data_IF_691325755395
#
_entry.id   IF_691325755395
#
_cell.length_a   1.000
_cell.length_b   1.000
_cell.length_c   1.000
_cell.angle_alpha   90.00
_cell.angle_beta   90.00
_cell.angle_gamma   90.00
#
_symmetry.space_group_name_H-M   'P 1'
#
loop_
_entity.id
_entity.type
_entity.pdbx_description
1 polymer ?
#
# COMPACT_ATOMS: atom_id res chain seq x y z
N UNK A 1 6.21 -8.46 17.52
CA UNK A 1 5.26 -9.05 16.71
C UNK A 1 5.08 -7.65 15.98
N UNK A 2 5.11 -7.46 14.66
CA UNK A 2 5.28 -6.36 13.62
C UNK A 2 3.67 -5.66 13.62
N UNK A 3 2.58 -6.68 13.96
CA UNK A 3 1.27 -6.16 14.06
C UNK A 3 0.74 -5.15 15.26
N UNK A 4 1.88 -5.50 16.73
CA UNK A 4 2.10 -4.48 17.60
C UNK A 4 2.35 -2.97 17.02
N UNK A 5 2.82 -2.40 15.84
CA UNK A 5 3.43 -1.04 15.68
C UNK A 5 2.44 -0.84 15.66
N UNK A 6 2.44 0.98 15.96
CA UNK A 6 1.54 1.57 16.09
C UNK A 6 1.07 1.84 14.56
N UNK A 7 1.45 1.80 13.65
CA UNK A 7 1.01 2.19 12.28
C UNK A 7 0.34 1.08 11.64
N UNK A 8 0.13 -0.19 12.20
CA UNK A 8 -0.52 -1.50 12.02
C UNK A 8 -1.75 -1.43 13.02
N UNK A 9 -1.84 -0.61 13.75
CA UNK A 9 -2.70 -0.15 14.45
C UNK A 9 -4.12 0.94 13.73
N UNK A 10 -2.86 1.70 13.23
CA UNK A 10 -3.73 3.05 12.87
C UNK A 10 -4.93 2.17 11.18
N UNK A 11 -3.72 1.64 10.62
CA UNK A 11 -4.73 1.08 9.30
C UNK A 11 -5.71 -0.13 10.00
N UNK A 12 -5.32 -0.88 10.82
CA UNK A 12 -7.02 -1.79 10.97
C UNK A 12 -7.69 -0.75 11.54
N UNK A 13 -8.01 0.09 12.27
CA UNK A 13 -9.14 1.05 12.49
C UNK A 13 -9.48 1.29 11.52
N UNK A 14 -8.80 1.73 10.27
CA UNK A 14 -9.79 2.66 8.61
C UNK A 14 -9.94 1.08 8.17
N UNK A 15 -8.96 0.30 8.05
CA UNK A 15 -9.05 -0.70 6.60
C UNK A 15 -10.08 -1.74 6.92
N UNK A 16 -10.20 -2.36 8.12
CA UNK A 16 -10.95 -3.44 8.42
C UNK A 16 -12.34 -2.88 8.01
N UNK A 17 -12.83 -1.84 8.37
CA UNK A 17 -14.66 -1.26 8.09
C UNK A 17 -14.70 -1.88 7.01
N UNK A 18 -14.41 -1.36 5.67
CA UNK A 18 -14.74 -1.56 4.30
C UNK A 18 -14.32 -2.98 3.42
N UNK A 19 -13.74 -3.78 4.71
CA UNK A 19 -13.93 -4.83 4.48
C UNK A 19 -11.80 -5.52 3.94
N UNK A 20 -11.16 -4.62 3.80
CA UNK A 20 -9.77 -4.33 2.86
C UNK A 20 -8.60 -5.13 3.63
N UNK A 21 -8.76 -5.05 4.93
CA UNK A 21 -7.75 -5.56 6.11
C UNK A 21 -8.16 -6.54 6.22
N UNK A 22 -7.66 -7.69 5.92
CA UNK A 22 -7.32 -9.62 6.14
C UNK A 22 -7.04 -9.61 7.36
N UNK A 23 -7.93 -9.59 8.40
CA UNK A 23 -8.16 -9.83 10.00
C UNK A 23 -7.80 -11.21 10.58
N UNK A 24 -8.84 -11.82 9.61
CA UNK A 24 -9.13 -12.98 9.94
C UNK A 24 -7.78 -13.67 9.37
N UNK A 25 -7.20 -13.90 8.69
CA UNK A 25 -5.56 -14.27 8.45
C UNK A 25 -4.59 -14.09 9.66
N UNK A 26 -4.74 -13.22 10.43
CA UNK A 26 -4.08 -12.99 11.27
C UNK A 26 -4.27 -13.10 13.04
N UNK A 27 -5.60 -14.06 12.87
CA UNK A 27 -6.01 -14.61 13.94
C UNK A 27 -7.16 -13.63 14.49
N UNK A 28 -7.43 -12.75 13.91
CA UNK A 28 -8.54 -11.57 14.57
C UNK A 28 -10.09 -11.91 14.40
N UNK A 29 -11.07 -11.60 15.59
CA UNK A 29 -12.20 -12.04 15.23
C UNK A 29 -12.72 -10.87 14.43
N UNK A 30 -12.90 -10.88 12.85
CA UNK A 30 -13.71 -10.39 12.01
C UNK A 30 -15.36 -10.71 12.34
N UNK A 31 -16.13 -9.86 12.40
CA UNK A 31 -18.29 -9.89 12.34
C UNK A 31 -18.71 -10.24 11.45
N UNK A 32 -19.44 -11.21 11.41
CA UNK A 32 -19.88 -11.24 10.44
C UNK A 32 -20.21 -10.72 9.12
N UNK A 33 -20.76 -9.31 9.47
CA UNK A 33 -21.37 -7.75 8.72
C UNK A 33 -20.09 -7.34 8.16
N UNK A 34 -18.73 -7.33 8.61
CA UNK A 34 -18.13 -7.20 7.91
C UNK A 34 -17.33 -7.99 6.70
N UNK A 35 -17.50 -9.39 6.97
CA UNK A 35 -17.37 -10.37 6.32
C UNK A 35 -18.20 -10.45 5.04
N UNK A 36 -19.98 -9.94 5.07
CA UNK A 36 -20.44 -9.89 4.19
C UNK A 36 -20.29 -8.59 3.26
N UNK A 37 -20.20 -7.68 4.13
CA UNK A 37 -19.44 -6.22 3.26
C UNK A 37 -18.66 -6.45 2.83
N UNK A 38 -17.41 -7.64 3.04
CA UNK A 38 -16.46 -7.30 2.09
C UNK A 38 -16.97 -8.36 0.35
N UNK A 39 -17.52 -9.55 0.97
CA UNK A 39 -17.77 -10.22 -0.18
C UNK A 39 -18.67 -9.81 -1.18
N UNK A 40 -19.83 -8.47 -0.72
CA UNK A 40 -20.52 -7.65 -1.67
C UNK A 40 -20.07 -6.36 -2.34
N UNK A 41 -18.56 -6.13 -1.79
CA UNK A 41 -18.12 -4.48 -2.55
C UNK A 41 -18.40 -4.79 -3.78
N UNK A 42 -17.47 -5.72 -4.27
CA UNK A 42 -17.29 -5.34 -6.07
C UNK A 42 -18.93 -5.27 -6.80
N UNK A 43 -19.87 -6.46 -6.25
CA UNK A 43 -20.94 -6.42 -6.94
C UNK A 43 -21.72 -4.92 -6.79
N UNK A 44 -21.62 -4.34 -5.58
CA UNK A 44 -22.07 -3.02 -5.17
C UNK A 44 -21.16 -1.68 -5.94
N UNK A 45 -19.72 -2.18 -5.72
CA UNK A 45 -19.35 -0.35 -6.19
C UNK A 45 -19.45 -0.85 -8.26
N UNK A 46 -19.79 -2.31 -8.90
CA UNK A 46 -20.27 -2.26 -10.06
C UNK A 46 -21.70 -1.44 -10.65
N UNK A 47 -22.58 -1.95 -9.54
CA UNK A 47 -23.59 -1.62 -9.44
C UNK A 47 -23.70 0.24 -9.76
N UNK A 48 -22.88 0.80 -8.63
CA UNK A 48 -23.44 2.13 -8.49
C UNK A 48 -22.23 2.90 -10.18
N UNK A 49 -21.09 2.04 -10.82
CA UNK A 49 -20.88 2.41 -11.72
C UNK A 49 -21.86 2.21 -13.14
N UNK A 50 -22.75 1.58 -13.05
CA UNK A 50 -23.86 1.26 -13.91
C UNK A 50 -24.93 2.52 -13.48
N UNK A 51 -25.43 2.77 -12.72
CA UNK A 51 -25.82 4.11 -12.49
C UNK A 51 -25.74 5.08 -12.73
N UNK A 52 -23.98 5.69 -12.51
CA UNK A 52 -23.63 7.07 -13.19
C UNK A 52 -23.34 6.65 -14.60
N UNK A 53 -23.46 5.66 -15.33
CA UNK A 53 -23.30 5.81 -16.37
C UNK A 53 -24.69 5.65 -17.40
N UNK A 54 -25.69 5.17 -16.24
CA UNK A 54 -27.22 5.24 -16.86
C UNK A 54 -27.88 7.07 -16.49
N UNK A 55 -26.64 7.49 -15.58
CA UNK A 55 -27.43 9.02 -15.07
C UNK A 55 -26.65 9.71 -16.31
N UNK A 56 -25.38 9.38 -16.88
CA UNK A 56 -25.08 10.43 -17.92
C UNK A 56 -25.73 9.75 -19.27
N UNK A 57 -26.33 8.57 -19.70
CA UNK A 57 -27.03 8.23 -20.66
C UNK A 57 -28.21 9.15 -20.68
N UNK A 58 -28.98 9.69 -20.10
CA UNK A 58 -30.81 10.07 -19.59
C UNK A 58 -30.25 11.86 -19.63
N UNK A 59 -28.92 11.96 -18.85
CA UNK A 59 -28.86 13.82 -18.95
C UNK A 59 -28.10 14.39 -19.62
N UNK A 60 -27.10 13.83 -20.91
CA UNK A 60 -26.41 13.99 -21.65
C UNK A 60 -26.68 15.52 -22.22
N UNK A 61 -27.74 15.61 -22.86
CA UNK A 61 -28.26 16.56 -23.30
C UNK A 61 -28.83 18.04 -22.36
N UNK A 62 -28.59 17.35 -21.08
CA UNK A 62 -29.34 18.59 -20.22
C UNK A 62 -27.94 19.08 -19.51
N UNK A 63 -26.81 18.05 -19.08
CA UNK A 63 -25.33 18.32 -18.44
C UNK A 63 -24.77 19.58 -19.29
N UNK A 64 -24.36 20.46 -18.52
CA UNK A 64 -23.23 21.10 -19.10
C UNK A 64 -22.12 20.73 -19.22
N UNK A 65 -20.74 20.96 -20.07
CA UNK A 65 -19.63 20.66 -20.35
C UNK A 65 -18.93 20.13 -18.63
N UNK A 66 -18.92 21.17 -18.00
CA UNK A 66 -18.48 20.82 -16.60
C UNK A 66 -18.85 19.77 -15.65
N UNK A 67 -20.33 19.72 -15.57
CA UNK A 67 -20.82 18.57 -14.69
C UNK A 67 -20.78 17.07 -15.31
N UNK A 68 -20.63 17.14 -16.55
CA UNK A 68 -20.63 15.59 -17.47
C UNK A 68 -19.00 15.52 -17.32
N UNK A 69 -18.46 16.18 -17.58
CA UNK A 69 -16.89 15.73 -17.03
C UNK A 69 -17.00 15.64 -15.64
N UNK A 70 -16.81 16.07 -14.51
CA UNK A 70 -17.19 15.78 -13.18
C UNK A 70 -17.60 14.77 -13.62
N UNK A 71 -19.24 13.91 -13.70
CA UNK A 71 -19.57 12.74 -13.68
C UNK A 71 -18.62 11.97 -14.58
N UNK A 72 -18.02 11.82 -15.37
CA UNK A 72 -17.16 11.05 -16.23
C UNK A 72 -16.12 10.63 -15.22
N UNK A 73 -15.44 11.45 -14.12
CA UNK A 73 -14.44 11.31 -14.30
C UNK A 73 -14.37 10.78 -12.79
N UNK A 74 -16.14 11.03 -11.79
CA UNK A 74 -16.64 9.99 -10.68
C UNK A 74 -16.51 8.69 -11.34
N UNK A 75 -17.30 8.51 -12.73
CA UNK A 75 -17.32 7.08 -12.99
C UNK A 75 -16.16 6.41 -13.30
N UNK A 76 -15.01 6.86 -13.85
CA UNK A 76 -13.77 6.30 -13.92
C UNK A 76 -13.28 5.71 -12.37
N UNK A 77 -13.59 6.80 -11.31
CA UNK A 77 -13.10 6.34 -10.06
C UNK A 77 -14.06 5.28 -9.72
N UNK A 78 -15.17 5.63 -9.93
CA UNK A 78 -16.01 4.16 -9.51
C UNK A 78 -15.57 2.64 -10.47
N UNK A 79 -15.12 2.93 -11.38
CA UNK A 79 -14.36 1.72 -12.35
C UNK A 79 -13.09 1.16 -11.36
N UNK A 80 -12.63 2.08 -11.29
CA UNK A 80 -11.15 1.84 -10.06
C UNK A 80 -11.67 1.15 -8.97
N UNK A 81 -12.44 1.50 -8.25
CA UNK A 81 -12.89 0.87 -7.08
C UNK A 81 -13.24 -0.30 -7.13
N UNK A 82 -13.80 -0.79 -7.96
CA UNK A 82 -14.45 -2.03 -8.75
C UNK A 82 -13.31 -2.86 -8.87
N UNK A 83 -12.40 -2.54 -9.43
CA UNK A 83 -11.49 -3.37 -9.71
C UNK A 83 -10.61 -3.97 -8.37
N UNK A 84 -10.70 -2.71 -7.57
CA UNK A 84 -9.58 -2.35 -6.92
C UNK A 84 -10.37 -3.34 -5.68
N UNK A 85 -11.48 -3.49 -5.14
CA UNK A 85 -12.67 -4.03 -4.19
C UNK A 85 -12.54 -5.68 -4.48
N UNK A 86 -12.03 -6.16 -5.79
CA UNK A 86 -11.92 -7.66 -6.16
C UNK A 86 -10.72 -8.35 -5.25
N UNK A 87 -9.14 -7.17 -4.84
CA UNK A 87 -7.89 -7.48 -4.59
C UNK A 87 -8.30 -8.14 -3.00
N UNK A 88 -9.03 -7.40 -2.08
CA UNK A 88 -9.70 -7.95 -0.72
C UNK A 88 -9.98 -9.55 -0.46
N UNK A 89 -10.83 -10.17 -1.79
CA UNK A 89 -11.25 -11.15 -2.05
C UNK A 89 -10.34 -12.50 -2.13
N UNK A 90 -8.94 -11.81 -3.12
CA UNK A 90 -8.07 -13.15 -3.71
C UNK A 90 -7.40 -13.89 -2.30
N UNK A 91 -7.27 -14.89 -2.44
CA UNK A 91 -6.30 -15.61 -1.45
C UNK A 91 -4.95 -15.34 -1.89
N UNK A 92 -4.34 -14.97 -3.34
CA UNK A 92 -3.28 -14.16 -3.09
C UNK A 92 -2.87 -12.85 -2.45
N UNK A 93 -4.01 -12.19 -2.27
CA UNK A 93 -3.75 -10.70 -1.46
C UNK A 93 -3.28 -11.44 -0.31
N UNK A 94 -4.21 -11.99 0.51
CA UNK A 94 -4.18 -12.53 2.16
C UNK A 94 -2.90 -13.22 2.05
N UNK A 95 -2.59 -14.02 1.34
CA UNK A 95 -0.78 -15.06 1.54
C UNK A 95 0.26 -13.54 1.67
N UNK A 96 0.04 -12.79 0.46
CA UNK A 96 0.97 -11.90 0.18
C UNK A 96 1.32 -11.19 1.73
N UNK A 97 -0.13 -10.25 1.98
CA UNK A 97 0.03 -9.70 3.24
C UNK A 97 0.59 -10.56 4.16
N UNK A 98 0.57 -12.04 4.30
CA UNK A 98 0.83 -13.18 5.68
C UNK A 98 2.20 -12.79 5.11
N UNK A 99 2.45 -13.07 4.63
CA UNK A 99 4.37 -12.98 3.61
C UNK A 99 4.96 -12.07 4.11
N UNK A 100 4.32 -10.74 4.02
CA UNK A 100 4.72 -9.32 4.63
C UNK A 100 5.30 -9.40 5.82
N UNK A 101 4.08 -9.49 6.43
CA UNK A 101 3.73 -9.91 7.93
C UNK A 101 4.98 -10.15 8.43
N UNK A 102 4.95 -11.41 8.29
CA UNK A 102 5.62 -12.83 8.98
C UNK A 102 6.65 -13.24 8.96
N UNK A 103 7.06 -13.19 7.66
CA UNK A 103 8.66 -12.92 6.81
C UNK A 103 9.24 -11.75 6.37
N UNK A 104 9.01 -10.71 5.62
CA UNK A 104 9.61 -9.69 4.68
C UNK A 104 9.50 -8.45 5.78
N UNK A 105 8.82 -8.76 6.94
CA UNK A 105 9.01 -7.55 8.13
C UNK A 105 10.69 -7.42 8.83
N UNK A 106 11.43 -6.52 8.64
CA UNK A 106 12.25 -5.68 8.70
C UNK A 106 12.89 -6.50 10.63
N UNK A 107 11.48 -6.19 11.35
CA UNK A 107 11.06 -6.87 12.79
C UNK A 107 12.11 -8.00 13.17
N UNK A 108 11.72 -9.18 12.11
CA UNK A 108 12.45 -10.61 11.89
C UNK A 108 13.97 -10.72 11.98
N UNK A 109 14.57 -9.37 11.29
CA UNK A 109 15.76 -9.46 11.62
C UNK A 109 17.05 -8.63 12.03
N UNK A 110 15.80 -7.64 13.09
CA UNK A 110 16.88 -7.10 13.79
C UNK A 110 17.81 -7.16 14.52
N UNK A 111 18.18 -8.44 15.20
CA UNK A 111 18.51 -9.09 15.91
C UNK A 111 20.09 -10.01 15.10
N UNK A 112 20.09 -9.66 14.08
CA UNK A 112 21.71 -9.62 13.30
C UNK A 112 22.45 -9.17 13.23
N UNK A 113 22.34 -8.04 13.76
CA UNK A 113 23.01 -7.00 13.97
C UNK A 113 22.79 -5.74 14.36
N UNK A 114 23.74 -4.40 14.66
CA UNK A 114 23.18 -3.29 15.08
C UNK A 114 22.81 -2.61 13.53
N UNK A 115 23.42 -2.98 12.71
CA UNK A 115 22.90 -1.91 11.28
C UNK A 115 21.57 -2.52 11.54
N UNK A 116 21.27 -3.61 11.00
CA UNK A 116 20.12 -4.30 11.20
C UNK A 116 18.48 -3.03 12.10
N UNK A 117 19.31 -3.77 13.45
CA UNK A 117 18.51 -2.84 14.32
C UNK A 117 18.37 -1.42 13.45
N UNK A 118 19.18 -0.63 13.20
CA UNK A 118 19.10 0.32 12.41
C UNK A 118 18.03 0.70 11.38
N UNK A 119 18.36 -0.15 10.68
CA UNK A 119 17.68 0.03 9.22
C UNK A 119 16.00 -0.36 9.98
N UNK A 120 15.61 -1.33 10.49
CA UNK A 120 14.16 -1.58 10.69
C UNK A 120 14.14 -0.62 11.57
N UNK A 121 14.67 0.37 12.71
CA UNK A 121 13.42 1.19 13.77
C UNK A 121 13.55 2.81 12.39
N UNK A 122 14.68 2.97 11.32
CA UNK A 122 14.10 3.88 10.80
C UNK A 122 13.14 3.84 9.61
N UNK A 123 12.81 2.26 9.13
CA UNK A 123 11.57 2.20 8.14
C UNK A 123 10.36 1.85 8.50
N UNK A 124 10.63 1.61 10.18
CA UNK A 124 9.60 1.44 11.28
C UNK A 124 8.93 2.95 11.43
N UNK A 125 9.78 4.24 11.35
CA UNK A 125 9.60 5.01 11.84
C UNK A 125 8.84 6.06 10.43
N UNK A 126 9.34 5.97 8.97
CA UNK A 126 8.99 6.17 7.67
C UNK A 126 7.70 5.43 7.77
N UNK A 127 7.42 4.29 8.12
CA UNK A 127 6.06 3.89 7.69
C UNK A 127 5.19 4.37 8.64
N UNK A 128 5.29 4.60 9.97
CA UNK A 128 4.62 5.22 10.77
C UNK A 128 4.02 6.78 10.29
N UNK A 129 5.12 7.65 10.11
CA UNK A 129 4.53 9.04 9.54
C UNK A 129 4.06 8.70 7.84
N UNK A 130 4.27 8.14 7.52
CA UNK A 130 3.59 8.04 5.95
C UNK A 130 2.07 7.44 6.09
N UNK A 131 2.12 6.06 7.08
CA UNK A 131 0.76 6.02 7.42
C UNK A 131 -0.22 6.98 8.48
N UNK A 132 0.22 7.80 9.18
CA UNK A 132 -0.28 9.29 9.58
C UNK A 132 -0.83 10.51 8.61
N UNK A 133 0.18 10.44 7.40
CA UNK A 133 -0.06 11.55 6.65
C UNK A 133 -1.28 10.85 6.03
N UNK A 134 -1.03 9.44 5.26
CA UNK A 134 -1.98 8.73 4.38
C UNK A 134 -3.51 8.72 4.92
N UNK A 135 -3.81 8.67 6.38
CA UNK A 135 -4.99 8.91 7.22
C UNK A 135 -5.57 10.26 6.97
N UNK A 136 -4.59 11.19 7.00
CA UNK A 136 -5.22 12.54 6.98
C UNK A 136 -5.34 13.07 5.75
N UNK A 137 -4.77 12.05 4.68
CA UNK A 137 -5.37 12.56 3.17
C UNK A 137 -6.40 11.85 2.80
N UNK A 138 -6.50 10.80 3.33
CA UNK A 138 -7.90 9.89 3.67
C UNK A 138 -8.85 10.91 4.26
N UNK A 139 -8.97 11.14 5.27
CA UNK A 139 -9.96 12.14 6.21
C UNK A 139 -9.99 13.53 5.06
N UNK A 140 -9.58 14.16 4.46
CA UNK A 140 -9.22 15.45 3.95
C UNK A 140 -10.45 15.14 3.06
N UNK A 141 -9.63 13.79 1.79
CA UNK A 141 -10.40 13.67 1.03
C UNK A 141 -12.08 13.58 1.15
N UNK A 142 -12.33 12.31 2.10
CA UNK A 142 -13.77 12.60 2.36
C UNK A 142 -14.65 13.41 2.59
N UNK A 143 -13.89 14.81 4.00
CA UNK A 143 -14.65 15.89 4.22
C UNK A 143 -14.80 16.63 2.79
N UNK A 144 -13.72 17.01 1.85
CA UNK A 144 -13.98 17.82 1.25
C UNK A 144 -15.04 17.10 -0.10
N UNK A 145 -14.51 16.12 -0.49
CA UNK A 145 -16.09 15.62 -1.46
C UNK A 145 -17.07 15.85 -1.05
N UNK A 146 -17.77 15.61 0.20
CA UNK A 146 -19.09 15.92 0.59
C UNK A 146 -19.59 17.50 1.41
N UNK A 147 -18.32 18.27 1.72
CA UNK A 147 -18.65 19.36 2.27
C UNK A 147 -19.45 20.31 1.76
N UNK A 148 -18.89 20.53 -0.19
CA UNK A 148 -19.32 21.57 -0.78
C UNK A 148 -20.91 21.29 -0.89
N UNK A 149 -21.08 20.35 -1.79
CA UNK A 149 -22.74 19.89 -1.50
C UNK A 149 -23.86 20.07 -0.23
N UNK A 150 -23.56 19.44 0.92
CA UNK A 150 -23.66 19.92 2.75
C UNK A 150 -24.12 21.18 2.78
N UNK A 151 -22.91 21.86 2.38
CA UNK A 151 -23.27 23.12 2.80
C UNK A 151 -23.83 23.88 1.53
N UNK A 152 -23.96 23.78 0.88
CA UNK A 152 -24.84 24.21 -0.19
C UNK A 152 -26.33 24.13 0.05
N UNK A 153 -26.80 22.91 0.14
CA UNK A 153 -28.30 22.44 0.80
C UNK A 153 -28.29 23.27 1.81
N UNK A 154 -27.63 22.99 2.88
CA UNK A 154 -27.95 23.86 4.04
C UNK A 154 -27.91 25.50 3.98
N UNK A 155 -27.01 25.93 3.58
CA UNK A 155 -27.54 27.42 3.14
C UNK A 155 -28.64 27.55 2.84
N UNK A 156 -28.97 27.08 1.35
CA UNK A 156 -30.26 27.13 0.95
C UNK A 156 -31.42 26.53 1.69
N UNK A 157 -31.26 25.81 2.23
CA UNK A 157 -32.34 25.35 2.46
C UNK A 157 -32.82 25.95 3.84
N UNK A 158 -32.18 26.35 4.91
CA UNK A 158 -32.42 26.68 6.22
C UNK A 158 -32.00 28.07 6.38
N UNK A 159 -30.89 28.42 5.91
CA UNK A 159 -30.48 30.13 6.02
C UNK A 159 -31.14 31.04 5.17
N UNK A 160 -31.30 31.03 4.05
CA UNK A 160 -31.29 31.57 3.14
C UNK A 160 -33.38 31.05 2.26
N UNK A 161 -33.18 30.25 2.61
CA UNK A 161 -34.94 29.75 2.16
C UNK A 161 -35.32 30.06 0.77
N UNK A 162 -34.41 29.62 0.22
CA UNK A 162 -34.43 30.03 -1.06
C UNK A 162 -35.86 29.27 -1.81
N UNK A 163 -36.71 29.91 -2.57
CA UNK A 163 -38.43 29.27 -2.96
C UNK A 163 -37.65 27.85 -4.18
N UNK A 164 -36.96 27.98 -4.90
CA UNK A 164 -36.30 27.24 -5.70
C UNK A 164 -35.29 26.27 -6.19
N UNK A 165 -34.62 26.09 -4.46
CA UNK A 165 -33.41 25.38 -4.70
C UNK A 165 -32.99 24.07 -4.89
N UNK A 166 -32.85 23.24 -6.30
CA UNK A 166 -32.18 22.28 -6.32
C UNK A 166 -31.50 21.47 -5.54
N UNK A 167 -31.68 20.68 -4.98
CA UNK A 167 -30.52 19.68 -3.82
C UNK A 167 -30.13 18.59 -4.72
N UNK A 168 -28.53 19.05 -4.33
CA UNK A 168 -27.20 18.59 -4.98
C UNK A 168 -27.15 16.96 -4.00
N UNK A 169 -26.55 16.46 -5.00
CA UNK A 169 -25.25 15.39 -4.46
C UNK A 169 -24.34 15.13 -4.53
N UNK A 170 -23.24 14.72 -3.53
CA UNK A 170 -21.69 14.39 -3.62
C UNK A 170 -21.40 13.74 -5.36
N UNK A 171 -22.16 12.85 -5.13
CA UNK A 171 -22.48 11.64 -5.94
C UNK A 171 -23.98 11.91 -7.30
N UNK A 172 -23.83 11.58 -8.30
CA UNK A 172 -25.45 11.34 -8.98
C UNK A 172 -25.24 10.12 -9.90
N UNK A 173 -25.81 9.39 -9.09
CA UNK A 173 -26.45 8.25 -10.57
C UNK A 173 -27.77 7.80 -10.32
N UNK A 174 -28.38 7.32 -11.19
CA UNK A 174 -29.55 6.76 -11.52
C UNK A 174 -29.90 5.25 -11.89
N UNK A 175 -31.19 4.76 -11.49
CA UNK A 175 -31.68 3.49 -12.20
C UNK A 175 -33.18 4.00 -12.74
N UNK A 176 -33.67 3.14 -13.51
CA UNK A 176 -34.65 2.86 -13.86
C UNK A 176 -35.46 2.58 -12.65
N UNK A 177 -36.75 3.51 -13.14
CA UNK A 177 -37.64 3.89 -11.99
C UNK A 177 -37.58 3.76 -10.30
N UNK A 178 -35.85 4.24 -10.40
CA UNK A 178 -35.70 4.70 -9.28
C UNK A 178 -34.38 6.20 -9.24
N UNK A 179 -35.35 6.84 -8.68
CA UNK A 179 -34.62 8.37 -8.47
C UNK A 179 -34.17 8.60 -6.87
N UNK A 180 -33.02 8.78 -7.05
CA UNK A 180 -32.40 9.37 -5.78
C UNK A 180 -32.74 10.54 -4.86
N UNK A 181 -33.65 11.66 -5.75
CA UNK A 181 -33.52 12.93 -5.34
C UNK A 181 -35.27 12.39 -4.39
N UNK A 182 -36.25 11.93 -4.62
CA UNK A 182 -36.95 10.86 -3.44
C UNK A 182 -36.70 10.93 -2.44
N UNK A 183 -35.58 10.56 -2.18
CA UNK A 183 -34.99 9.64 -1.08
C UNK A 183 -33.57 10.48 -0.46
N UNK A 184 -33.96 11.80 -0.78
CA UNK A 184 -32.68 12.61 -0.19
C UNK A 184 -31.85 12.87 0.74
N UNK A 185 -32.19 12.58 2.40
CA UNK A 185 -31.49 12.02 3.55
C UNK A 185 -30.81 11.00 3.27
N UNK A 186 -31.37 9.95 2.72
CA UNK A 186 -31.10 8.73 2.82
C UNK A 186 -29.93 8.51 1.79
N UNK A 187 -30.14 9.00 0.56
CA UNK A 187 -29.16 8.92 -0.69
C UNK A 187 -27.99 10.19 0.03
N UNK A 188 -28.19 10.87 0.76
CA UNK A 188 -26.83 11.70 1.18
C UNK A 188 -26.09 10.73 2.24
N UNK A 189 -26.74 10.18 3.25
CA UNK A 189 -25.56 9.54 4.17
C UNK A 189 -25.32 8.40 3.69
N UNK A 190 -25.87 7.71 2.33
CA UNK A 190 -25.15 6.87 1.28
C UNK A 190 -24.58 7.25 0.97
N UNK A 191 -24.57 8.28 -0.01
CA UNK A 191 -22.83 9.32 -0.74
C UNK A 191 -22.10 9.15 -0.21
N UNK A 192 -22.27 9.59 1.67
CA UNK A 192 -20.88 9.92 2.86
C UNK A 192 -20.02 8.42 2.58
N UNK A 193 -21.08 7.46 2.58
CA UNK A 193 -20.37 6.06 2.68
C UNK A 193 -19.43 5.49 1.53
N UNK A 194 -20.26 6.05 0.20
CA UNK A 194 -19.51 6.14 -0.93
C UNK A 194 -18.17 6.70 -0.60
N UNK A 195 -18.08 7.70 -0.62
CA UNK A 195 -17.14 8.35 -0.46
C UNK A 195 -16.06 7.75 0.53
N UNK A 196 -16.38 7.38 1.98
CA UNK A 196 -15.51 6.62 2.74
C UNK A 196 -15.29 5.46 2.27
N UNK A 197 -15.83 4.52 1.46
CA UNK A 197 -14.66 3.31 0.41
C UNK A 197 -14.53 3.54 -0.51
N UNK A 198 -14.97 4.24 -1.60
CA UNK A 198 -13.73 5.18 -2.12
C UNK A 198 -12.34 5.57 -1.66
N UNK A 199 -12.05 6.80 -0.59
CA UNK A 199 -10.98 6.99 -0.19
C UNK A 199 -10.27 5.71 0.49
N UNK A 200 -10.42 4.99 0.86
CA UNK A 200 -9.81 3.57 1.69
C UNK A 200 -9.41 2.36 0.65
N UNK A 201 -10.41 2.35 -0.23
CA UNK A 201 -9.86 1.36 -1.33
C UNK A 201 -8.99 2.26 -2.23
N UNK A 202 -9.21 3.32 -2.08
CA UNK A 202 -8.15 3.81 -3.41
C UNK A 202 -6.60 4.12 -2.30
N UNK A 203 -6.73 4.76 -1.45
CA UNK A 203 -5.81 5.44 -1.07
C UNK A 203 -5.57 4.34 0.29
N UNK A 204 -5.86 3.48 0.77
CA UNK A 204 -5.87 2.59 1.71
C UNK A 204 -4.81 1.48 1.06
N UNK A 205 -4.96 0.83 -0.24
CA UNK A 205 -4.48 -0.91 -0.49
C UNK A 205 -3.50 0.38 -1.06
N UNK A 206 -2.83 1.36 -1.99
CA UNK A 206 -1.69 1.99 -2.37
C UNK A 206 -0.95 2.12 -0.74
N UNK A 207 -1.34 2.77 0.33
CA UNK A 207 -0.49 2.73 1.81
C UNK A 207 -0.03 1.32 1.96
N UNK A 208 -0.98 0.48 1.90
CA UNK A 208 -0.18 -1.18 1.97
C UNK A 208 0.95 -1.11 0.94
N UNK A 209 0.94 -1.52 -0.48
CA UNK A 209 1.88 -1.43 -1.60
C UNK A 209 2.91 -0.71 -0.86
N UNK A 210 2.79 0.78 -0.57
CA UNK A 210 3.92 1.78 0.07
C UNK A 210 4.88 1.24 1.39
N UNK A 211 4.05 0.54 2.45
CA UNK A 211 4.38 0.09 3.45
C UNK A 211 5.68 -1.34 3.31
N UNK A 212 4.84 -2.22 2.10
CA UNK A 212 5.08 -3.21 1.54
C UNK A 212 7.34 -2.86 1.34
N UNK A 213 7.01 -1.50 -0.20
CA UNK A 213 8.15 -1.46 -0.57
C UNK A 213 9.23 -0.58 0.34
N UNK A 214 8.37 0.03 1.06
CA UNK A 214 9.28 0.26 2.22
C UNK A 214 10.39 -0.60 3.11
N UNK A 215 9.73 -1.56 3.19
CA UNK A 215 10.52 -2.65 3.84
C UNK A 215 11.34 -3.67 3.02
N UNK A 216 11.31 -3.72 1.89
CA UNK A 216 11.76 -4.14 0.46
C UNK A 216 13.23 -3.44 0.30
N UNK A 217 13.07 -1.74 0.36
CA UNK A 217 14.08 -0.92 0.06
C UNK A 217 15.03 -1.12 1.63
N UNK A 218 14.59 -1.17 2.86
CA UNK A 218 15.49 -1.28 4.42
C UNK A 218 16.13 -2.91 3.73
N UNK A 219 15.50 -3.90 3.38
CA UNK A 219 16.16 -5.04 2.49
C UNK A 219 17.70 -5.08 1.84
N UNK A 220 17.11 -4.25 0.97
CA UNK A 220 17.75 -4.00 0.04
C UNK A 220 19.25 -3.23 0.53
N UNK A 221 18.90 -2.08 1.25
CA UNK A 221 20.02 -1.37 1.95
C UNK A 221 21.06 -2.51 2.73
N UNK A 222 20.30 -3.34 3.69
CA UNK A 222 21.39 -4.11 4.56
C UNK A 222 21.82 -5.26 3.36
N UNK A 223 21.05 -5.71 2.51
CA UNK A 223 22.27 -6.32 1.64
C UNK A 223 23.38 -5.74 1.37
N UNK A 224 23.09 -4.21 0.48
CA UNK A 224 24.01 -3.55 0.33
C UNK A 224 25.02 -3.22 1.03
N UNK A 225 24.86 -3.02 2.54
CA UNK A 225 26.16 -2.97 3.82
C UNK A 225 26.43 -4.57 3.53
N UNK A 226 26.17 -5.62 3.75
CA UNK A 226 26.84 -6.63 3.58
C UNK A 226 27.85 -6.99 2.28
N UNK A 227 27.22 -6.46 1.61
CA UNK A 227 28.33 -6.65 0.44
C UNK A 227 29.56 -5.36 0.08
N UNK A 228 29.07 -4.56 0.69
CA UNK A 228 30.19 -3.50 0.70
C UNK A 228 31.40 -3.30 2.46
N UNK A 229 30.79 -4.27 3.09
CA UNK A 229 31.81 -4.67 4.23
C UNK A 229 31.86 -6.09 4.64
N UNK A 230 32.00 -6.68 3.35
CA UNK A 230 32.21 -8.33 3.13
C UNK A 230 33.48 -8.39 3.61
N UNK A 231 34.06 -9.20 4.34
CA UNK A 231 35.67 -9.41 5.15
C UNK A 231 36.82 -9.77 3.85
N UNK A 232 37.68 -8.48 3.56
CA UNK A 232 39.04 -9.18 2.58
C UNK A 232 40.14 -9.83 3.72
N UNK A 233 40.55 -10.36 2.72
CA UNK A 233 41.52 -11.19 3.87
C UNK A 233 42.12 -10.90 3.90
N UNK A 234 42.87 -11.36 5.13
CA UNK A 234 43.20 -10.36 6.47
C UNK A 234 45.23 -10.73 5.97
N UNK A 235 45.44 -11.72 5.26
CA UNK A 235 46.58 -12.35 5.29
C UNK A 235 47.37 -11.99 3.71
N UNK A 236 48.38 -10.62 3.73
CA UNK A 236 49.33 -10.38 2.74
C UNK A 236 50.24 -11.94 2.73
N UNK A 237 50.72 -12.31 1.35
CA UNK A 237 51.44 -13.13 0.68
C UNK A 237 52.23 -12.36 0.41
N UNK A 238 53.51 -11.84 0.65
CA UNK A 238 54.26 -10.97 -0.06
C UNK A 238 55.57 -12.36 -1.05
N UNK A 239 54.75 -12.08 -2.44
CA UNK A 239 56.14 -13.29 -3.06
C UNK A 239 57.18 -12.16 -3.53
N UNK A 240 58.03 -12.77 -3.27
CA UNK A 240 59.53 -11.70 -3.69
C UNK A 240 59.83 -12.08 -5.12
N UNK A 241 60.07 -11.10 -6.16
CA UNK A 241 60.13 -11.30 -7.48
C UNK A 241 61.65 -11.57 -8.14
N UNK A 242 62.37 -11.93 -7.19
CA UNK A 242 63.34 -12.87 -7.72
C UNK A 242 63.33 -13.76 -7.64
N UNK A 243 62.25 -14.47 -6.67
CA UNK A 243 62.13 -15.78 -6.51
C UNK A 243 61.83 -16.58 -8.23
N UNK A 244 60.55 -15.90 -8.52
CA UNK A 244 59.81 -16.09 -9.60
C UNK A 244 60.06 -15.71 -10.67
N UNK A 245 61.00 -14.69 -11.29
CA UNK A 245 61.10 -14.04 -13.14
C UNK A 245 62.40 -13.83 -12.97
N UNK A 246 64.04 -14.24 -11.99
CA UNK A 246 65.34 -14.45 -11.94
C UNK A 246 65.38 -13.20 -12.39
N UNK A 247 64.62 -12.20 -12.51
CA UNK A 247 64.79 -10.19 -12.67
C UNK A 247 65.37 -9.56 -11.24
N UNK A 248 66.48 -8.82 -11.62
CA UNK A 248 67.50 -7.57 -11.03
C UNK A 248 66.42 -6.70 -10.61
N UNK A 249 65.17 -7.07 -9.82
CA UNK A 249 64.28 -5.68 -9.46
C UNK A 249 63.89 -6.28 -8.30
N UNK A 250 63.97 -5.07 -7.32
CA UNK A 250 63.42 -5.19 -5.64
C UNK A 250 62.05 -4.78 -5.65
N UNK A 251 61.18 -5.37 -6.35
CA UNK A 251 59.73 -5.27 -6.31
C UNK A 251 58.99 -6.66 -5.77
N UNK A 252 59.12 -6.20 -4.71
CA UNK A 252 57.73 -6.79 -3.85
C UNK A 252 56.55 -7.10 -4.30
N UNK A 253 55.87 -7.99 -4.56
CA UNK A 253 54.43 -8.56 -4.93
C UNK A 253 53.37 -9.21 -4.19
N UNK A 254 53.11 -8.05 -3.33
CA UNK A 254 52.04 -8.97 -1.96
C UNK A 254 50.89 -8.80 -2.52
N UNK A 255 49.92 -9.82 -2.54
CA UNK A 255 49.06 -10.31 -2.89
C UNK A 255 47.90 -10.91 -1.24
N UNK A 256 46.97 -10.63 -1.06
CA UNK A 256 46.17 -11.35 -0.62
C UNK A 256 44.83 -11.96 -1.36
N UNK A 257 45.72 -13.04 0.12
CA UNK A 257 44.70 -14.62 0.21
C UNK A 257 44.07 -15.13 1.42
N UNK A 258 43.36 -15.53 0.95
CA UNK A 258 41.86 -16.02 1.85
C UNK A 258 42.73 -16.98 2.17
N UNK A 259 42.97 -17.41 4.08
CA UNK A 259 43.41 -18.61 4.51
C UNK A 259 41.86 -19.69 4.72
N UNK A 260 42.02 -20.90 4.43
CA UNK A 260 41.00 -21.72 4.57
C UNK A 260 40.22 -21.40 5.49
N UNK A 261 39.97 -21.22 6.54
CA UNK A 261 39.04 -20.66 7.70
C UNK A 261 38.27 -19.34 7.62
N UNK A 262 39.00 -18.30 6.54
CA UNK A 262 38.45 -17.04 6.28
C UNK A 262 37.54 -17.41 4.96
N UNK A 263 38.05 -18.54 3.91
CA UNK A 263 37.13 -19.37 2.78
C UNK A 263 36.21 -19.30 3.04
N UNK A 264 36.24 -20.09 4.20
CA UNK A 264 34.91 -20.91 4.68
C UNK A 264 33.94 -19.60 4.97
N UNK A 265 34.18 -18.89 5.98
CA UNK A 265 33.80 -17.74 6.52
C UNK A 265 32.94 -17.12 5.53
N UNK A 266 33.91 -16.78 4.49
CA UNK A 266 33.65 -15.69 3.56
C UNK A 266 32.50 -16.24 2.82
N UNK A 267 32.21 -17.72 2.35
CA UNK A 267 31.39 -18.70 1.84
C UNK A 267 30.32 -18.36 2.23
N UNK A 268 30.36 -18.61 3.61
CA UNK A 268 29.06 -18.53 4.40
C UNK A 268 28.79 -17.21 4.68
N UNK A 269 28.81 -16.25 4.43
CA UNK A 269 28.38 -14.72 4.40
C UNK A 269 28.16 -14.60 2.84
N UNK A 270 28.19 -15.00 1.66
CA UNK A 270 28.53 -15.11 0.27
C UNK A 270 26.67 -15.83 0.07
N UNK A 271 26.51 -17.07 0.66
CA UNK A 271 25.62 -17.71 1.05
C UNK A 271 24.12 -16.73 1.60
N UNK A 272 24.63 -16.31 2.52
CA UNK A 272 23.55 -15.54 3.10
C UNK A 272 22.78 -14.52 2.92
N UNK A 273 24.14 -13.46 2.13
CA UNK A 273 23.51 -12.62 1.19
C UNK A 273 22.54 -13.41 -0.22
N UNK A 274 23.18 -14.25 -0.97
CA UNK A 274 22.75 -15.17 -2.16
C UNK A 274 20.90 -15.18 -1.95
N UNK A 275 20.99 -16.18 -0.15
CA UNK A 275 20.00 -16.28 0.17
C UNK A 275 18.73 -15.41 0.50
N UNK A 276 19.65 -13.91 1.18
CA UNK A 276 18.10 -12.69 1.12
C UNK A 276 18.25 -12.32 0.08
N UNK A 277 18.93 -12.16 -0.85
CA UNK A 277 18.86 -11.25 -2.50
C UNK A 277 17.62 -12.32 -3.16
N UNK A 278 17.39 -13.63 -2.85
CA UNK A 278 16.39 -14.70 -3.02
C UNK A 278 15.66 -14.57 -2.44
N UNK A 279 15.48 -14.27 -1.45
CA UNK A 279 14.22 -13.86 -0.68
C UNK A 279 13.60 -12.11 -0.78
N UNK A 280 14.16 -11.62 -1.29
CA UNK A 280 13.94 -10.00 -2.00
C UNK A 280 13.23 -10.08 -2.93
N UNK A 281 13.79 -10.61 -4.18
CA UNK A 281 13.30 -11.18 -5.39
C UNK A 281 12.02 -12.11 -5.22
N UNK A 282 12.23 -13.05 -5.03
CA UNK A 282 10.51 -13.93 -4.89
C UNK A 282 9.21 -13.20 -4.31
N UNK A 283 9.72 -12.51 -3.19
CA UNK A 283 8.63 -11.91 -3.01
C UNK A 283 8.32 -10.26 -3.77
N UNK A 284 9.08 -9.65 -4.49
CA UNK A 284 8.94 -9.05 -5.59
C UNK A 284 7.99 -9.38 -6.51
N UNK A 285 8.64 -10.22 -6.90
CA UNK A 285 7.96 -11.05 -8.20
C UNK A 285 6.73 -11.23 -7.61
N UNK A 286 6.34 -11.83 -6.47
CA UNK A 286 4.88 -11.89 -6.29
C UNK A 286 3.95 -10.93 -5.78
N UNK A 287 4.60 -9.56 -5.48
CA UNK A 287 3.94 -8.41 -4.84
C UNK A 287 3.26 -8.10 -6.70
N UNK A 288 4.88 -7.85 -7.55
CA UNK A 288 4.15 -7.35 -8.85
C UNK A 288 3.16 -8.23 -9.52
N UNK A 289 3.16 -9.18 -9.21
CA UNK A 289 1.83 -10.14 -10.10
C UNK A 289 0.40 -9.79 -9.61
N UNK A 290 0.49 -8.84 -8.37
CA UNK A 290 -0.60 -9.32 -7.45
C UNK A 290 -1.16 -7.49 -7.84
N UNK A 291 -0.31 -6.51 -7.67
CA UNK A 291 -0.57 -4.86 -7.80
C UNK A 291 -0.18 -5.15 -9.16
#
# INVERSE_FOLDING_TARGET
DPLALNYFKIIRIFMVAPGAWPADVFGEKLSLLVRVHRALMPYHTSVIVIGELYYLYIHKEELDFLNMGHVIIFTFLGVLIAIRSILPQLRKYHLLLTKFVRVMHLMHFKNKGPYYKQINETVDKISYYYTIFAAIVVATAMINFNIVPLFNNVTNVLIYKTENYTLEFALYYKYPGFDPLDYFPSTTIYNVYLSYNCSIMVCGIDLILFLIIFQIIGHVYILRYNLENFPSPKIKVVFKLEEILKHKGNEDISSEMFDAEENREARLKLQECIEHHKLIIGFTDELSELF
#
